data_IF_805381837998
#
_entry.id   IF_805381837998
#
_cell.length_a   1.000
_cell.length_b   1.000
_cell.length_c   1.000
_cell.angle_alpha   90.00
_cell.angle_beta   90.00
_cell.angle_gamma   90.00
#
_symmetry.space_group_name_H-M   'P 1'
#
loop_
_entity.id
_entity.type
_entity.pdbx_description
1 polymer ?
#
# COMPACT_ATOMS: atom_id res chain seq x y z
N UNK A 1 -19.77 11.73 8.57
CA UNK A 1 -20.14 12.19 7.60
C UNK A 1 -19.65 11.45 6.11
N UNK A 2 -18.55 10.61 5.90
CA UNK A 2 -18.33 10.31 4.29
C UNK A 2 -19.01 9.01 4.50
N UNK A 3 -19.38 8.49 5.54
CA UNK A 3 -20.17 6.78 5.62
C UNK A 3 -21.50 7.14 5.26
N UNK A 4 -22.23 8.23 5.92
CA UNK A 4 -23.39 8.47 5.73
C UNK A 4 -23.85 9.16 4.28
N UNK A 5 -22.74 9.74 3.77
CA UNK A 5 -23.00 10.25 2.64
C UNK A 5 -22.86 9.19 1.42
N UNK A 6 -22.86 8.26 1.55
CA UNK A 6 -21.82 7.18 1.01
C UNK A 6 -21.15 7.36 -0.37
N UNK A 7 -20.08 8.10 0.19
CA UNK A 7 -18.89 8.75 -0.35
C UNK A 7 -17.12 8.14 0.18
N UNK A 8 -17.15 7.39 1.43
CA UNK A 8 -16.09 6.71 1.54
C UNK A 8 -15.40 5.82 0.56
N UNK A 9 -14.38 6.13 0.65
CA UNK A 9 -13.65 4.59 0.17
C UNK A 9 -13.49 3.84 0.56
N UNK A 10 -13.02 2.64 -0.09
CA UNK A 10 -12.13 1.43 0.55
C UNK A 10 -11.24 1.10 1.31
N UNK A 11 -10.30 2.29 0.78
CA UNK A 11 -8.81 2.76 1.35
C UNK A 11 -9.40 3.58 2.59
N UNK A 12 -8.69 3.11 3.64
CA UNK A 12 -8.82 3.91 4.53
C UNK A 12 -6.95 3.73 5.21
N UNK A 13 -6.72 5.05 6.34
CA UNK A 13 -5.79 5.25 6.92
C UNK A 13 -6.01 5.88 8.47
N UNK A 14 -5.49 4.87 9.39
CA UNK A 14 -5.34 5.35 10.81
C UNK A 14 -7.27 5.14 11.03
N UNK A 15 -7.95 4.30 10.51
CA UNK A 15 -9.15 4.34 10.79
C UNK A 15 -10.20 5.48 9.83
N UNK A 16 -9.72 6.29 9.33
CA UNK A 16 -10.18 7.49 8.59
C UNK A 16 -10.27 6.95 6.89
N UNK A 17 -11.34 6.42 6.38
CA UNK A 17 -11.44 6.29 5.09
C UNK A 17 -11.29 7.67 3.95
N UNK A 18 -10.81 7.35 3.09
CA UNK A 18 -10.40 8.28 1.78
C UNK A 18 -11.79 8.50 1.56
N UNK A 19 -12.02 9.66 0.28
CA UNK A 19 -12.78 10.33 -0.33
C UNK A 19 -12.52 8.98 -1.34
N UNK A 20 -13.64 8.47 -1.59
CA UNK A 20 -14.59 7.48 -2.66
C UNK A 20 -13.78 7.49 -3.90
N UNK A 21 -12.90 7.17 -4.49
CA UNK A 21 -12.38 7.26 -5.89
C UNK A 21 -11.83 8.35 -5.60
N UNK A 22 -10.86 8.63 -5.00
CA UNK A 22 -9.94 9.86 -4.76
C UNK A 22 -8.48 9.08 -4.93
N UNK A 23 -8.45 7.73 -4.80
CA UNK A 23 -7.33 6.94 -4.54
C UNK A 23 -6.46 7.29 -6.11
N UNK A 24 -7.27 7.41 -6.91
CA UNK A 24 -6.93 7.87 -8.85
C UNK A 24 -5.96 9.01 -9.24
N UNK A 25 -6.53 9.75 -7.55
CA UNK A 25 -5.67 11.13 -7.74
C UNK A 25 -4.17 11.44 -7.66
N UNK A 26 -3.96 10.12 -7.00
CA UNK A 26 -2.43 9.97 -6.22
C UNK A 26 -2.53 10.60 -4.70
N UNK A 27 -1.42 9.49 -4.07
CA UNK A 27 -1.62 10.27 -2.73
C UNK A 27 0.03 11.11 -2.47
N UNK A 28 0.14 11.68 -1.90
CA UNK A 28 1.15 12.28 -1.62
C UNK A 28 1.43 11.97 0.28
N UNK A 29 2.19 11.70 0.59
CA UNK A 29 2.65 11.17 2.29
C UNK A 29 3.75 11.67 2.13
N UNK A 30 3.73 12.73 3.12
CA UNK A 30 5.29 13.74 3.61
C UNK A 30 5.10 13.51 5.10
N UNK A 31 6.53 14.00 5.92
CA UNK A 31 6.65 13.34 6.75
C UNK A 31 8.01 13.74 7.38
N UNK A 32 8.87 14.14 8.51
CA UNK A 32 10.13 13.27 8.97
C UNK A 32 10.23 12.55 9.23
N UNK A 33 12.05 11.64 9.28
CA UNK A 33 11.98 10.85 9.32
C UNK A 33 11.16 9.99 10.94
N UNK A 34 10.71 8.92 10.82
CA UNK A 34 10.58 8.89 12.03
C UNK A 34 8.75 9.15 12.23
N UNK A 35 8.10 9.66 11.17
CA UNK A 35 6.70 10.52 11.34
C UNK A 35 5.74 9.18 11.07
N UNK A 36 6.25 7.90 11.07
CA UNK A 36 5.45 7.18 10.64
C UNK A 36 4.88 6.90 8.80
N UNK A 37 5.47 7.23 7.91
CA UNK A 37 5.23 6.98 6.56
C UNK A 37 5.55 5.81 6.12
N UNK A 38 5.92 5.02 6.71
CA UNK A 38 6.23 3.46 6.13
C UNK A 38 5.58 2.61 7.11
N UNK A 39 5.01 3.26 8.10
CA UNK A 39 3.41 3.04 8.68
C UNK A 39 2.10 3.10 7.60
N UNK A 40 2.04 4.50 7.19
CA UNK A 40 1.19 3.77 6.35
C UNK A 40 0.86 3.24 5.29
N UNK A 41 2.16 3.19 4.66
CA UNK A 41 2.30 2.09 3.36
C UNK A 41 2.21 0.38 3.57
N UNK A 42 2.44 0.10 5.32
CA UNK A 42 2.31 -0.91 5.90
C UNK A 42 0.98 -1.16 6.13
N UNK A 43 -0.26 -0.42 6.13
CA UNK A 43 -1.63 -0.54 6.62
C UNK A 43 -2.08 -0.32 5.21
N UNK A 44 -1.62 0.40 4.16
CA UNK A 44 -2.05 0.37 2.39
C UNK A 44 -2.34 -1.06 2.09
N UNK A 45 -0.92 -1.32 2.00
CA UNK A 45 -0.69 -2.76 1.30
C UNK A 45 -1.70 -3.60 1.42
N UNK A 46 -1.84 -4.34 3.12
CA UNK A 46 -2.71 -5.12 2.78
C UNK A 46 -4.53 -4.54 2.50
N UNK A 47 -4.79 -3.89 2.95
CA UNK A 47 -5.90 -3.32 2.25
C UNK A 47 -6.07 -3.57 0.23
N UNK A 48 -5.28 -3.04 -0.37
CA UNK A 48 -4.81 -2.95 -1.74
C UNK A 48 -5.07 -4.77 -2.28
N UNK A 49 -4.30 -5.88 -1.41
CA UNK A 49 -4.69 -7.33 -1.19
C UNK A 49 -5.88 -7.72 -1.20
N UNK A 50 -6.23 -6.98 -0.13
CA UNK A 50 -7.61 -7.33 0.22
C UNK A 50 -8.76 -7.32 -0.94
N UNK A 51 -9.00 -6.00 -1.73
CA UNK A 51 -9.63 -5.65 -2.09
C UNK A 51 -9.41 -6.27 -4.11
N UNK A 52 -8.21 -6.82 -4.26
CA UNK A 52 -8.19 -7.66 -5.15
C UNK A 52 -6.91 -6.85 -6.53
N UNK A 53 -6.74 -5.54 -5.96
CA UNK A 53 -5.97 -4.79 -6.58
C UNK A 53 -4.63 -4.95 -6.30
N UNK A 54 -3.63 -4.42 -7.58
CA UNK A 54 -2.41 -4.99 -7.93
C UNK A 54 -1.75 -3.76 -7.09
N UNK A 55 -0.13 -3.68 -6.79
CA UNK A 55 0.42 -2.43 -6.56
C UNK A 55 1.87 -3.26 -7.05
N UNK A 56 2.85 -2.35 -7.51
CA UNK A 56 4.07 -2.04 -7.69
C UNK A 56 4.55 -1.50 -6.97
N UNK A 57 5.69 -2.26 -6.16
CA UNK A 57 6.28 -1.53 -5.33
C UNK A 57 8.05 -1.58 -5.51
N UNK A 58 8.26 -0.10 -5.59
CA UNK A 58 9.73 0.45 -5.73
C UNK A 58 10.22 0.19 -3.86
N UNK A 59 11.25 -0.98 -3.64
CA UNK A 59 11.90 -1.42 -2.53
C UNK A 59 13.18 -1.10 -2.30
N UNK A 60 13.79 -0.12 -2.14
CA UNK A 60 15.30 -0.47 -1.94
C UNK A 60 15.66 -0.79 -0.42
N UNK A 61 14.85 -1.03 0.12
CA UNK A 61 15.65 -1.89 1.16
C UNK A 61 15.44 -3.53 1.31
N UNK A 62 14.17 -4.09 0.90
CA UNK A 62 13.82 -5.31 1.02
C UNK A 62 12.81 -5.36 2.46
N UNK A 63 12.28 -4.66 2.99
CA UNK A 63 11.27 -4.30 3.85
C UNK A 63 10.16 -4.77 3.57
N UNK A 64 9.32 -4.59 2.30
CA UNK A 64 8.32 -4.37 1.87
C UNK A 64 8.28 -5.86 1.55
N UNK A 65 8.84 -6.52 0.41
CA UNK A 65 9.30 -7.87 0.14
C UNK A 65 9.43 -9.02 1.36
N UNK A 66 10.06 -8.94 2.60
CA UNK A 66 10.06 -9.87 4.04
C UNK A 66 9.11 -9.75 4.44
N UNK A 67 7.97 -8.96 4.35
CA UNK A 67 6.92 -8.44 5.17
C UNK A 67 5.50 -8.90 3.94
N UNK A 68 5.53 -8.62 2.82
CA UNK A 68 4.38 -9.04 1.95
C UNK A 68 3.95 -9.65 0.52
N UNK A 69 5.91 -10.11 0.39
CA UNK A 69 6.26 -11.02 -1.00
C UNK A 69 5.41 -12.15 -0.24
N UNK A 70 4.39 -12.62 -1.74
CA UNK A 70 3.90 -14.03 -2.04
C UNK A 70 4.62 -14.87 -3.25
N UNK A 71 5.98 -15.63 -3.18
CA UNK A 71 6.20 -16.34 -3.92
C UNK A 71 5.40 -17.06 -4.70
N UNK A 72 4.13 -17.61 -4.38
CA UNK A 72 3.16 -18.00 -5.34
C UNK A 72 2.69 -17.37 -6.48
N UNK A 73 2.48 -15.82 -6.53
CA UNK A 73 1.60 -15.08 -6.59
C UNK A 73 2.12 -13.70 -7.28
N UNK A 74 3.39 -13.04 -6.75
CA UNK A 74 4.16 -11.61 -6.44
C UNK A 74 5.58 -12.02 -7.78
N UNK A 75 5.79 -11.16 -7.85
CA UNK A 75 6.83 -11.00 -9.24
C UNK A 75 7.82 -10.05 -8.72
N UNK A 76 9.08 -10.29 -8.72
CA UNK A 76 10.34 -10.07 -8.34
C UNK A 76 11.06 -9.05 -9.16
N UNK A 77 11.57 -8.06 -9.09
CA UNK A 77 12.09 -7.44 -10.24
C UNK A 77 13.66 -7.16 -9.50
N UNK A 78 14.38 -7.89 -9.62
CA UNK A 78 15.89 -7.91 -8.85
C UNK A 78 16.68 -8.61 -9.56
N UNK A 79 17.73 -7.55 -10.82
CA UNK A 79 18.78 -8.61 -10.99
C UNK A 79 19.62 -9.35 -10.28
N UNK A 80 19.94 -8.85 -9.33
CA UNK A 80 20.75 -10.00 -8.64
C UNK A 80 20.43 -11.18 -7.44
N UNK A 81 19.44 -11.15 -7.74
CA UNK A 81 18.21 -12.42 -7.48
C UNK A 81 18.69 -13.46 -8.45
N UNK A 82 19.61 -14.19 -7.80
CA UNK A 82 19.45 -16.01 -8.70
C UNK A 82 18.02 -16.39 -8.65
N UNK A 83 17.29 -16.67 -10.14
CA UNK A 83 16.12 -17.77 -9.91
C UNK A 83 16.58 -18.93 -9.74
N UNK A 84 16.48 -19.53 -8.46
CA UNK A 84 16.57 -20.85 -8.24
C UNK A 84 15.61 -21.71 -8.51
#
# INVERSE_FOLDING_TARGET
MLKSAKKASKICFAGLPLVKNSERLHILITGTTGTGKTNMLNELLPQIRLHKDRAIIVDTTGTFIDRFFDPKCDKLLNPLEKNS
#
